data_IF_407964005128
#
_entry.id   IF_407964005128
#
_cell.length_a   1.000
_cell.length_b   1.000
_cell.length_c   1.000
_cell.angle_alpha   90.00
_cell.angle_beta   90.00
_cell.angle_gamma   90.00
#
_symmetry.space_group_name_H-M   'P 1'
#
loop_
_entity.id
_entity.type
_entity.pdbx_description
1 polymer ?
#
# COMPACT_ATOMS: atom_id res chain seq x y z
N UNK A 1 -21.20 0.99 3.16
CA UNK A 1 -20.39 0.50 2.95
C UNK A 1 -19.77 0.56 4.30
N UNK A 2 -19.30 2.44 4.41
CA UNK A 2 -18.68 2.91 5.24
C UNK A 2 -19.66 2.81 6.50
N UNK A 3 -20.33 3.04 6.90
CA UNK A 3 -20.87 2.72 8.26
C UNK A 3 -20.98 1.35 8.62
N UNK A 4 -20.78 0.10 7.85
CA UNK A 4 -19.90 -0.94 8.69
C UNK A 4 -18.54 -1.14 9.03
N UNK A 5 -17.71 -0.29 8.45
CA UNK A 5 -16.53 -0.17 9.11
C UNK A 5 -16.04 -0.25 10.10
N UNK A 6 -15.31 -1.55 10.63
CA UNK A 6 -14.77 -2.06 12.16
C UNK A 6 -13.72 -0.92 12.54
N UNK A 7 -13.85 0.28 13.20
CA UNK A 7 -12.68 1.02 13.95
C UNK A 7 -12.11 0.18 14.93
N UNK A 8 -12.68 -0.71 16.27
CA UNK A 8 -12.12 -1.34 16.61
C UNK A 8 -11.28 -2.28 16.23
N UNK A 9 -11.66 -2.76 14.94
CA UNK A 9 -10.27 -3.75 14.12
C UNK A 9 -9.13 -2.64 13.74
N UNK A 10 -9.40 -1.28 12.98
CA UNK A 10 -8.07 -0.73 12.83
C UNK A 10 -7.35 -0.01 13.93
N UNK A 11 -8.41 0.57 14.76
CA UNK A 11 -7.38 1.11 16.30
C UNK A 11 -6.46 -0.29 16.73
N UNK A 12 -6.65 -1.76 16.44
CA UNK A 12 -6.05 -2.89 17.23
C UNK A 12 -5.18 -3.11 16.10
N UNK A 13 -4.96 -3.30 14.57
CA UNK A 13 -3.74 -3.41 13.54
C UNK A 13 -3.42 -2.03 13.27
N UNK A 14 -3.85 -1.24 13.18
CA UNK A 14 -2.81 -0.04 13.19
C UNK A 14 -3.43 0.72 11.41
N UNK A 15 -3.66 -0.48 10.40
CA UNK A 15 -3.71 0.01 9.10
C UNK A 15 -4.60 -1.24 8.71
N UNK A 16 -5.37 -0.82 7.65
CA UNK A 16 -6.45 -1.47 6.94
C UNK A 16 -6.13 -0.98 5.05
N UNK A 17 -6.22 -1.89 4.27
CA UNK A 17 -7.43 -1.44 3.00
C UNK A 17 -8.31 -1.74 3.13
N UNK A 18 -9.17 -1.01 2.55
CA UNK A 18 -10.66 -1.05 2.50
C UNK A 18 -11.43 -1.59 1.21
N UNK A 19 -10.12 -2.32 0.78
CA UNK A 19 -10.65 -3.47 -0.47
C UNK A 19 -10.18 -4.41 -0.02
N UNK A 20 -11.21 -5.11 0.36
CA UNK A 20 -11.08 -6.92 -0.24
C UNK A 20 -11.15 -7.33 -1.22
N UNK A 21 -10.08 -8.28 -1.66
CA UNK A 21 -10.06 -8.46 -3.32
C UNK A 21 -9.14 -9.62 -3.20
N UNK A 22 -9.63 -10.94 -4.22
CA UNK A 22 -8.48 -11.46 -4.41
C UNK A 22 -7.79 -11.83 -5.61
N UNK A 23 -7.71 -10.69 -6.36
CA UNK A 23 -7.22 -10.99 -7.91
C UNK A 23 -6.46 -9.72 -8.46
N UNK A 24 -6.52 -8.43 -7.59
CA UNK A 24 -6.18 -7.52 -7.73
C UNK A 24 -4.72 -6.37 -6.98
N UNK A 25 -3.95 -6.69 -7.27
CA UNK A 25 -2.53 -6.04 -6.63
C UNK A 25 -2.19 -7.29 -5.15
N UNK A 26 -2.66 -8.71 -5.26
CA UNK A 26 -2.62 -9.52 -4.31
C UNK A 26 -2.11 -11.04 -4.73
N UNK A 27 -1.54 -11.73 -5.03
CA UNK A 27 -0.07 -11.63 -3.35
C UNK A 27 0.71 -10.77 -3.92
N UNK A 28 1.29 -10.79 -5.11
CA UNK A 28 2.20 -9.90 -6.02
C UNK A 28 1.84 -9.37 -7.10
N UNK A 29 1.96 -8.18 -6.93
CA UNK A 29 2.04 -7.02 -8.05
C UNK A 29 2.85 -6.85 -8.83
N UNK A 30 3.94 -6.35 -8.26
CA UNK A 30 5.16 -5.36 -8.76
C UNK A 30 6.20 -6.38 -7.84
N UNK A 31 7.31 -6.93 -8.54
CA UNK A 31 8.44 -7.11 -8.49
C UNK A 31 9.60 -5.93 -9.68
N UNK A 32 10.20 -5.52 -8.38
CA UNK A 32 10.92 -4.21 -8.76
C UNK A 32 12.06 -4.86 -9.59
N UNK A 33 12.74 -6.11 -9.21
CA UNK A 33 14.28 -5.91 -9.67
C UNK A 33 13.74 -6.74 -10.60
N UNK A 34 12.63 -7.37 -11.82
CA UNK A 34 12.38 -8.23 -12.48
C UNK A 34 11.36 -7.61 -13.65
N UNK A 35 10.60 -6.94 -13.04
CA UNK A 35 9.81 -5.77 -14.12
C UNK A 35 10.49 -4.88 -14.54
N UNK A 36 11.04 -5.30 -15.83
CA UNK A 36 11.69 -4.62 -17.04
C UNK A 36 10.95 -3.98 -18.15
N UNK A 37 9.63 -4.34 -17.83
CA UNK A 37 8.55 -3.93 -19.59
C UNK A 37 8.43 -2.76 -19.22
N UNK A 38 8.90 -1.84 -20.16
CA UNK A 38 8.48 -0.49 -20.19
C UNK A 38 6.92 -0.52 -20.78
N UNK A 39 6.32 -1.55 -21.50
CA UNK A 39 5.04 -1.58 -22.43
C UNK A 39 4.26 -2.00 -21.90
N UNK A 40 3.91 -2.20 -20.28
CA UNK A 40 2.73 -2.56 -19.83
C UNK A 40 2.63 -1.40 -18.44
N UNK A 41 1.38 -1.20 -18.21
CA UNK A 41 0.85 -0.22 -17.23
C UNK A 41 1.45 -0.86 -15.62
N UNK A 42 2.54 -1.62 -15.73
CA UNK A 42 2.91 -1.86 -14.40
C UNK A 42 4.45 -0.98 -14.01
N UNK A 43 3.94 -0.38 -13.02
CA UNK A 43 4.85 0.57 -12.27
C UNK A 43 6.51 -0.36 -12.57
N UNK A 44 6.83 -1.39 -12.53
CA UNK A 44 7.65 -1.89 -11.86
C UNK A 44 9.30 -1.30 -12.03
N UNK A 45 9.34 -0.90 -13.78
CA UNK A 45 10.89 -0.28 -13.45
C UNK A 45 11.11 1.21 -12.97
N UNK A 46 9.96 1.55 -12.77
CA UNK A 46 9.92 3.02 -12.03
C UNK A 46 10.18 3.05 -10.30
N UNK A 47 9.16 1.64 -10.24
CA UNK A 47 8.65 1.37 -8.29
C UNK A 47 10.20 1.32 -8.00
N UNK A 48 11.07 0.42 -8.42
CA UNK A 48 12.47 0.38 -7.74
C UNK A 48 12.72 1.67 -7.34
N UNK A 49 12.95 2.57 -8.09
CA UNK A 49 13.90 3.82 -8.13
C UNK A 49 13.03 4.60 -6.84
N UNK A 50 11.55 5.25 -7.49
CA UNK A 50 10.90 5.70 -6.29
C UNK A 50 10.98 4.83 -5.15
N UNK A 51 10.21 3.90 -4.95
CA UNK A 51 11.16 3.24 -3.26
C UNK A 51 12.19 3.48 -2.69
N UNK A 52 13.50 3.64 -3.28
CA UNK A 52 14.38 3.89 -3.14
C UNK A 52 14.61 5.48 -2.69
N UNK A 53 14.18 6.39 -2.70
CA UNK A 53 13.86 7.96 -3.05
C UNK A 53 12.54 7.92 -1.55
N UNK A 54 11.65 7.04 -1.56
CA UNK A 54 10.62 6.74 -0.27
C UNK A 54 11.39 6.47 0.87
N UNK A 55 12.14 5.13 0.80
CA UNK A 55 12.55 4.59 1.79
C UNK A 55 14.18 4.10 1.98
N UNK A 56 14.88 5.91 1.92
CA UNK A 56 16.29 5.86 1.85
C UNK A 56 16.76 4.83 3.21
N UNK A 57 17.70 3.74 2.50
CA UNK A 57 18.24 3.24 3.22
C UNK A 57 17.53 1.99 3.57
N UNK A 58 16.55 1.37 3.03
CA UNK A 58 15.41 0.36 3.39
C UNK A 58 16.20 -0.43 2.15
N UNK A 59 16.10 -1.73 1.67
CA UNK A 59 16.44 -2.76 1.18
C UNK A 59 15.03 -2.98 0.58
N UNK A 60 14.92 -2.77 -1.30
CA UNK A 60 13.95 -3.00 -2.13
C UNK A 60 13.72 -4.51 -1.91
N UNK A 61 12.14 -4.44 -1.83
CA UNK A 61 11.86 -5.87 -1.74
C UNK A 61 11.61 -6.91 -2.96
N UNK A 62 11.80 -7.89 -2.91
CA UNK A 62 11.85 -8.59 -4.18
C UNK A 62 10.43 -8.75 -4.81
N UNK A 63 9.26 -8.47 -3.75
CA UNK A 63 8.10 -8.38 -4.18
C UNK A 63 7.11 -7.40 -3.38
N UNK A 64 6.16 -6.73 -4.45
CA UNK A 64 5.09 -5.62 -3.19
C UNK A 64 3.75 -6.24 -3.60
N UNK A 65 2.90 -6.38 -2.96
CA UNK A 65 1.40 -7.24 -3.06
C UNK A 65 0.72 -6.32 -1.89
N UNK A 66 -0.38 -5.74 -2.10
CA UNK A 66 -1.31 -4.95 -1.56
C UNK A 66 -2.53 -5.11 -2.59
N UNK A 67 -3.93 -5.32 -1.65
CA UNK A 67 -5.04 -4.91 -2.72
C UNK A 67 -5.20 -3.75 -3.37
N UNK A 68 -5.71 -3.48 -4.22
CA UNK A 68 -5.25 -2.49 -5.34
C UNK A 68 -5.99 -1.12 -5.00
N UNK A 69 -5.56 -0.28 -5.24
CA UNK A 69 -6.79 1.35 -5.10
C UNK A 69 -5.82 2.38 -3.59
N UNK A 70 -6.07 2.88 -3.37
CA UNK A 70 -4.94 3.86 -2.37
C UNK A 70 -6.07 3.99 -1.30
N UNK A 71 -7.47 3.18 -1.41
CA UNK A 71 -8.43 3.46 0.25
C UNK A 71 -8.10 2.96 1.04
N UNK A 72 -7.81 3.65 2.18
CA UNK A 72 -6.95 2.54 3.46
C UNK A 72 -7.41 3.51 4.57
N UNK A 73 -7.80 2.72 5.88
CA UNK A 73 -7.78 3.36 7.09
C UNK A 73 -6.58 3.07 8.00
N UNK A 74 -6.24 4.03 8.59
CA UNK A 74 -4.62 4.50 9.93
C UNK A 74 -5.36 4.77 10.83
N UNK A 75 -4.80 4.13 11.77
CA UNK A 75 -4.88 4.59 13.72
C UNK A 75 -3.69 5.69 13.65
N UNK A 76 -4.44 6.76 14.62
CA UNK A 76 -3.36 7.95 15.14
C UNK A 76 -2.43 7.50 15.59
N UNK A 77 -2.21 6.48 16.61
CA UNK A 77 -0.86 5.95 17.21
C UNK A 77 0.18 5.52 15.97
N UNK A 78 -0.27 4.47 14.67
CA UNK A 78 0.06 3.94 13.67
C UNK A 78 0.72 5.13 12.79
N UNK A 79 0.10 6.43 12.34
CA UNK A 79 0.77 7.73 12.12
C UNK A 79 1.58 8.15 12.96
N UNK A 80 1.44 8.30 14.30
CA UNK A 80 2.93 8.88 14.93
C UNK A 80 4.28 7.74 15.15
N UNK A 81 3.82 6.94 14.78
CA UNK A 81 5.21 5.95 14.56
C UNK A 81 6.40 6.53 13.97
N UNK A 82 5.62 6.97 12.64
CA UNK A 82 6.73 7.84 11.63
C UNK A 82 7.21 9.41 11.79
N UNK A 83 8.32 9.21 11.81
CA UNK A 83 8.33 11.13 12.24
C UNK A 83 8.24 12.12 10.98
N UNK A 84 7.38 13.19 11.78
CA UNK A 84 6.93 14.12 10.43
C UNK A 84 7.64 14.44 9.14
N UNK A 85 9.10 14.18 9.57
CA UNK A 85 10.00 14.60 8.17
C UNK A 85 9.79 13.37 7.07
N UNK A 86 9.27 12.34 7.44
CA UNK A 86 9.04 11.33 6.23
C UNK A 86 7.92 11.70 5.55
N UNK A 87 6.82 12.31 6.05
CA UNK A 87 5.91 12.61 5.73
C UNK A 87 5.89 14.03 4.76
N UNK A 88 7.02 14.80 5.51
CA UNK A 88 7.46 15.89 4.39
C UNK A 88 7.89 15.16 3.45
N UNK A 89 9.27 14.17 3.29
CA UNK A 89 9.71 13.31 2.39
C UNK A 89 8.73 13.18 0.93
N UNK A 90 7.86 12.16 1.90
CA UNK A 90 6.71 11.76 0.46
C UNK A 90 5.70 12.99 0.04
N UNK A 91 5.94 13.87 0.85
CA UNK A 91 5.01 14.85 -0.15
C UNK A 91 5.80 15.42 -0.94
N UNK A 92 7.01 15.79 -0.86
CA UNK A 92 7.93 16.20 -1.08
C UNK A 92 8.57 16.06 -2.50
N UNK A 93 8.73 14.38 -2.78
CA UNK A 93 9.15 13.26 -3.65
C UNK A 93 7.85 13.74 -4.88
N UNK A 94 7.04 13.49 -4.30
CA UNK A 94 4.71 13.74 -5.07
C UNK A 94 5.09 15.30 -5.71
N UNK A 95 5.80 16.41 -5.19
CA UNK A 95 5.65 17.67 -5.64
C UNK A 95 6.65 17.74 -7.30
N UNK A 96 7.79 16.87 -6.91
CA UNK A 96 9.32 17.07 -7.81
C UNK A 96 9.55 15.99 -8.37
N UNK A 97 8.86 15.00 -8.71
CA UNK A 97 8.42 13.70 -9.41
C UNK A 97 8.50 14.40 -10.90
N UNK A 98 9.79 13.44 -11.76
CA UNK A 98 9.32 14.10 -13.15
C UNK A 98 8.36 12.89 -13.53
N UNK A 99 7.60 12.08 -13.51
CA UNK A 99 7.10 10.85 -13.68
C UNK A 99 5.44 11.42 -12.81
N UNK A 100 4.42 11.04 -14.35
CA UNK A 100 3.22 11.29 -14.28
C UNK A 100 2.43 11.40 -12.75
N UNK A 101 1.28 11.57 -13.05
CA UNK A 101 0.46 11.61 -11.86
C UNK A 101 0.11 10.14 -12.01
N UNK A 102 -0.14 9.26 -12.86
CA UNK A 102 -0.82 7.97 -12.94
C UNK A 102 0.64 7.07 -12.17
N UNK A 103 1.52 7.26 -12.82
CA UNK A 103 3.06 6.91 -12.19
C UNK A 103 3.19 6.75 -10.94
N UNK A 104 3.70 8.36 -10.56
CA UNK A 104 3.80 8.53 -9.16
C UNK A 104 2.81 8.37 -7.98
N UNK A 105 1.25 7.93 -8.68
CA UNK A 105 -0.06 7.70 -8.42
C UNK A 105 0.26 5.89 -7.44
N UNK A 106 0.55 5.19 -8.78
CA UNK A 106 0.56 3.70 -8.27
C UNK A 106 1.68 3.52 -7.76
N UNK A 107 2.85 4.04 -7.55
CA UNK A 107 4.55 3.67 -6.86
C UNK A 107 3.61 4.15 -5.18
N UNK A 108 3.20 5.27 -4.79
CA UNK A 108 1.94 5.51 -3.46
C UNK A 108 1.23 4.21 -3.04
N UNK A 109 0.12 3.97 -4.48
CA UNK A 109 -0.78 3.13 -3.89
C UNK A 109 -0.10 1.74 -3.60
N UNK A 110 1.07 1.33 -4.04
CA UNK A 110 1.96 0.36 -3.63
C UNK A 110 2.61 0.44 -2.57
N UNK A 111 2.64 1.76 -2.01
CA UNK A 111 3.47 2.14 -0.68
C UNK A 111 3.12 2.24 0.67
N UNK A 112 1.90 2.53 0.38
CA UNK A 112 0.89 2.91 1.52
C UNK A 112 1.39 2.08 2.67
N UNK A 113 1.32 1.01 2.61
CA UNK A 113 0.69 -0.55 3.61
C UNK A 113 2.46 -0.34 4.07
N UNK A 114 3.59 -0.25 3.61
CA UNK A 114 5.14 -0.27 4.02
C UNK A 114 4.87 1.24 4.19
N UNK A 115 4.71 2.50 4.36
CA UNK A 115 4.80 3.78 4.96
C UNK A 115 4.00 3.13 6.33
N UNK A 116 3.30 2.71 6.98
CA UNK A 116 1.90 2.62 7.66
C UNK A 116 3.15 1.37 8.59
N UNK A 117 4.71 0.82 8.64
CA UNK A 117 4.77 -0.33 8.68
C UNK A 117 4.42 -1.39 8.87
N UNK A 118 3.78 -1.48 7.76
CA UNK A 118 3.69 -3.33 6.74
C UNK A 118 4.22 -3.62 6.00
N UNK A 119 4.27 -5.11 6.21
CA UNK A 119 5.19 -6.14 5.39
C UNK A 119 5.21 -5.69 4.18
N UNK A 120 6.07 -5.93 3.12
CA UNK A 120 6.03 -5.27 1.77
C UNK A 120 5.45 -6.38 0.77
N UNK A 121 4.56 -7.37 1.27
CA UNK A 121 3.63 -8.46 0.76
C UNK A 121 2.35 -8.35 1.70
N UNK A 122 1.06 -7.48 1.91
CA UNK A 122 0.04 -7.32 2.80
C UNK A 122 -1.23 -7.72 2.25
N UNK A 123 -1.47 -8.67 1.73
CA UNK A 123 -2.65 -9.58 0.98
C UNK A 123 -3.55 -10.65 2.04
N UNK A 124 -4.45 -9.93 2.86
CA UNK A 124 -5.49 -10.80 3.49
C UNK A 124 -6.49 -11.16 2.98
N UNK A 125 -6.35 -12.68 3.41
CA UNK A 125 -7.64 -13.27 2.59
C UNK A 125 -8.88 -12.40 2.97
N UNK A 126 -9.61 -12.34 1.49
CA UNK A 126 -10.65 -11.39 1.69
C UNK A 126 -11.86 -11.68 1.79
N UNK A 127 -11.97 -13.40 2.81
CA UNK A 127 -13.23 -13.67 3.32
C UNK A 127 -12.89 -13.03 5.03
N UNK A 128 -11.81 -12.79 5.07
CA UNK A 128 -11.74 -12.64 6.52
C UNK A 128 -11.30 -11.07 6.59
N UNK A 129 -10.82 -10.75 5.48
CA UNK A 129 -10.56 -8.92 5.19
C UNK A 129 -12.31 -8.57 5.71
N UNK A 130 -13.07 -8.65 4.35
CA UNK A 130 -14.86 -8.85 4.65
C UNK A 130 -15.25 -9.04 6.36
N UNK A 131 -14.99 -9.60 6.80
CA UNK A 131 -15.28 -10.60 8.51
C UNK A 131 -14.54 -9.04 9.35
N UNK A 132 -13.40 -9.11 9.06
CA UNK A 132 -13.16 -8.09 10.26
C UNK A 132 -12.74 -6.89 10.09
N UNK A 133 -12.75 -6.06 8.47
CA UNK A 133 -12.60 -4.97 8.19
C UNK A 133 -14.34 -4.27 8.22
N UNK A 134 -15.23 -5.20 7.52
CA UNK A 134 -16.74 -4.44 7.45
C UNK A 134 -17.47 -5.53 8.10
N UNK A 135 -17.54 -6.28 9.11
CA UNK A 135 -18.48 -7.24 10.39
C UNK A 135 -19.41 -8.02 9.10
N UNK A 136 -18.87 -8.18 7.82
CA UNK A 136 -19.41 -9.33 6.69
C UNK A 136 -18.27 -10.69 7.22
N UNK A 137 -18.80 -11.72 8.35
CA UNK A 137 -19.09 -12.80 8.32
C UNK A 137 -19.85 -13.61 8.15
N UNK A 138 -19.32 -15.05 7.44
CA UNK A 138 -19.63 -16.02 6.46
C UNK A 138 -20.01 -15.52 5.41
N UNK A 139 -19.26 -14.86 4.59
CA UNK A 139 -19.47 -15.18 3.19
C UNK A 139 -19.23 -16.09 2.29
N UNK A 140 -19.68 -17.05 1.92
CA UNK A 140 -19.66 -17.91 1.10
C UNK A 140 -19.24 -18.19 -0.58
#
# INVERSE_FOLDING_TARGET
MINRFQIPYLEEVGYVNLRCAWVLGCPEEIHPMTDNDMDAVHAGPYYMNGFKELFPGVEVPDAVGVSCCAQFGVAKWKILERPKSDYQRYKKWLLKTDLDDAMSGRIMEYSWHMIFGMEPIYCPDAVECYCKVWGLCNLE
#
